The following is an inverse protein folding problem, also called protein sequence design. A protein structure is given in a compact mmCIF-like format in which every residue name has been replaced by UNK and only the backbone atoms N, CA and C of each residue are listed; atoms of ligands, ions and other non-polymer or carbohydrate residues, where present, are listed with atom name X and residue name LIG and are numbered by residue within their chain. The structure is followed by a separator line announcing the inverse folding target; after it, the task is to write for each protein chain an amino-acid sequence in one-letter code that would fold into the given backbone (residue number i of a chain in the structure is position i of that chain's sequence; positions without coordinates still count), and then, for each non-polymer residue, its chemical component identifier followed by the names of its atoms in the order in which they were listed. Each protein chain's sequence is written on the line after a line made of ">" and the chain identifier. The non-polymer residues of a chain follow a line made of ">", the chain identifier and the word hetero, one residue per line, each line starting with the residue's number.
data_IF_313490753885
#
_entry.id   IF_313490753885
#
_cell.length_a   1.000
_cell.length_b   1.000
_cell.length_c   1.000
_cell.angle_alpha   90.00
_cell.angle_beta   90.00
_cell.angle_gamma   90.00
#
_symmetry.space_group_name_H-M   'P 1'
#
loop_
_entity.id
_entity.type
_entity.pdbx_description
1 polymer ?
#
# COMPACT_ATOMS: atom_id res chain seq x y z
N UNK A 1 -4.64 11.77 -35.50
CA UNK A 1 -6.10 13.38 -34.79
C UNK A 1 -5.58 13.55 -34.52
N UNK A 2 -6.09 14.75 -34.66
CA UNK A 2 -5.69 16.03 -34.00
C UNK A 2 -6.14 16.18 -32.47
N UNK A 3 -5.40 16.60 -31.14
CA UNK A 3 -5.47 16.41 -30.07
C UNK A 3 -6.72 17.77 -29.92
N UNK A 4 -8.12 17.51 -28.79
CA UNK A 4 -9.32 18.46 -28.82
C UNK A 4 -9.00 19.23 -27.58
N UNK A 5 -7.97 20.19 -27.40
CA UNK A 5 -7.94 21.23 -26.29
C UNK A 5 -8.77 21.58 -26.04
N UNK A 6 -9.15 21.74 -24.51
CA UNK A 6 -10.10 22.87 -23.70
C UNK A 6 -9.27 24.49 -23.12
N UNK A 7 -8.32 24.09 -23.19
CA UNK A 7 -7.06 24.87 -23.19
C UNK A 7 -6.20 25.32 -23.83
N UNK A 8 -6.12 26.50 -23.93
CA UNK A 8 -5.06 26.68 -25.04
C UNK A 8 -4.42 27.85 -24.79
N UNK A 9 -2.87 27.79 -25.25
CA UNK A 9 -1.95 28.55 -25.04
C UNK A 9 -2.38 30.08 -25.46
N UNK A 10 -2.39 31.16 -25.05
CA UNK A 10 -2.26 32.44 -25.76
C UNK A 10 -4.17 31.98 -25.85
N UNK A 11 -5.17 32.07 -25.84
CA UNK A 11 -6.21 31.74 -26.09
C UNK A 11 -7.32 31.60 -24.85
N UNK A 12 -6.84 30.93 -23.86
CA UNK A 12 -7.60 30.93 -22.73
C UNK A 12 -6.56 31.18 -21.95
N UNK A 13 -6.99 31.68 -20.63
CA UNK A 13 -6.21 32.15 -19.24
C UNK A 13 -5.67 30.99 -18.89
N UNK A 14 -5.96 30.25 -19.18
CA UNK A 14 -4.67 28.62 -18.89
C UNK A 14 -4.11 28.28 -19.56
N UNK A 15 -3.04 27.70 -19.74
CA UNK A 15 -2.74 27.12 -20.13
C UNK A 15 -2.44 25.38 -20.70
N UNK A 16 -2.58 25.39 -22.29
CA UNK A 16 -3.06 23.91 -22.89
C UNK A 16 -1.90 22.37 -22.27
N UNK A 17 -0.89 22.97 -21.27
CA UNK A 17 0.42 21.67 -20.99
C UNK A 17 0.26 21.12 -19.56
N UNK A 18 -0.51 22.10 -19.34
CA UNK A 18 -0.93 22.16 -17.40
C UNK A 18 -2.05 21.36 -17.53
N UNK A 19 -3.56 22.19 -18.13
CA UNK A 19 -4.50 22.41 -17.27
C UNK A 19 -5.20 21.09 -18.07
N UNK A 20 -5.29 20.74 -19.59
CA UNK A 20 -5.56 19.55 -20.29
C UNK A 20 -4.66 18.68 -19.49
N UNK A 21 -4.33 18.29 -19.31
CA UNK A 21 -3.67 16.77 -18.80
C UNK A 21 -4.11 16.55 -17.28
N UNK A 22 -4.66 18.04 -16.55
CA UNK A 22 -4.99 17.38 -14.89
C UNK A 22 -6.57 17.34 -15.54
N UNK A 23 -7.64 17.72 -16.01
CA UNK A 23 -8.79 17.57 -16.65
C UNK A 23 -9.45 16.33 -17.61
N UNK A 24 -8.07 15.55 -17.98
CA UNK A 24 -8.31 14.53 -19.05
C UNK A 24 -9.06 13.40 -18.23
N UNK A 25 -9.49 12.37 -18.01
CA UNK A 25 -9.93 11.17 -17.95
C UNK A 25 -8.16 10.42 -18.07
N UNK A 26 -7.73 10.09 -16.54
CA UNK A 26 -6.99 9.45 -16.45
C UNK A 26 -7.30 8.06 -16.97
N UNK A 27 -6.26 7.29 -17.58
CA UNK A 27 -6.18 5.84 -16.81
C UNK A 27 -6.25 5.53 -16.11
N UNK A 28 -7.21 4.10 -15.62
CA UNK A 28 -7.16 4.09 -14.08
C UNK A 28 -7.44 2.42 -13.92
N UNK A 29 -7.41 1.88 -12.64
CA UNK A 29 -7.37 0.28 -11.97
C UNK A 29 -7.89 0.14 -11.36
N UNK A 30 -8.89 -0.13 -11.13
CA UNK A 30 -9.65 -0.75 -9.86
C UNK A 30 -9.55 -2.18 -9.26
N UNK A 31 -8.75 -1.88 -8.30
CA UNK A 31 -8.82 -3.47 -7.13
C UNK A 31 -9.66 -3.62 -6.24
N UNK A 32 -10.58 -5.16 -6.55
CA UNK A 32 -10.83 -5.39 -5.66
C UNK A 32 -10.51 -5.83 -4.16
N UNK A 33 -11.59 -6.70 -3.52
CA UNK A 33 -11.59 -7.41 -2.07
C UNK A 33 -10.70 -8.76 -2.48
N UNK A 34 -10.93 -9.09 -4.25
CA UNK A 34 -10.28 -10.59 -4.21
C UNK A 34 -10.11 -11.48 -3.22
N UNK A 35 -9.56 -12.54 -3.80
CA UNK A 35 -9.23 -13.81 -3.05
C UNK A 35 -7.76 -14.14 -2.54
N UNK A 36 -7.36 -14.26 -1.40
CA UNK A 36 -6.48 -14.08 -0.25
C UNK A 36 -5.71 -15.64 -1.39
N UNK A 37 -4.35 -15.21 -1.43
CA UNK A 37 -3.64 -16.24 -2.15
C UNK A 37 -2.75 -16.65 -1.03
N UNK A 38 -2.12 -15.85 0.04
CA UNK A 38 -1.05 -16.32 1.02
C UNK A 38 -1.29 -15.54 2.13
N UNK A 39 -0.67 -15.96 3.20
CA UNK A 39 -1.15 -15.38 4.49
C UNK A 39 -0.37 -15.77 5.53
N UNK A 40 0.46 -15.07 6.55
CA UNK A 40 0.83 -15.12 7.82
C UNK A 40 -0.24 -14.19 8.94
N UNK A 41 -1.44 -15.06 9.91
CA UNK A 41 -2.34 -14.34 10.64
C UNK A 41 -1.44 -14.94 11.78
N UNK A 42 -2.67 -14.95 13.12
CA UNK A 42 -2.61 -15.45 14.13
C UNK A 42 -2.48 -13.88 15.49
N UNK A 43 -2.38 -14.04 16.29
CA UNK A 43 -3.11 -13.31 17.59
C UNK A 43 -2.33 -12.33 17.54
N UNK A 44 -1.09 -11.60 16.85
CA UNK A 44 -0.51 -10.62 17.14
C UNK A 44 -0.43 -9.62 17.97
N UNK A 45 0.54 -11.01 18.95
CA UNK A 45 1.26 -10.91 20.76
C UNK A 45 2.89 -9.59 20.46
N UNK A 46 3.35 -9.19 19.31
CA UNK A 46 4.18 -8.22 19.08
C UNK A 46 4.16 -6.99 18.24
N UNK A 47 4.67 -6.29 18.75
CA UNK A 47 4.64 -5.19 17.71
C UNK A 47 6.24 -4.76 17.61
N UNK A 48 6.74 -4.53 16.15
CA UNK A 48 8.07 -4.58 15.53
C UNK A 48 8.26 -3.26 15.01
N UNK A 49 9.02 -2.72 15.49
CA UNK A 49 8.92 -1.32 15.59
C UNK A 49 10.04 -0.80 14.06
N UNK A 50 9.09 0.17 13.38
CA UNK A 50 9.83 0.55 12.03
C UNK A 50 10.24 1.59 12.01
N UNK A 51 10.70 2.37 13.81
CA UNK A 51 11.48 3.46 13.22
C UNK A 51 12.89 3.07 13.33
N UNK A 52 13.48 1.95 13.77
CA UNK A 52 15.03 1.45 13.84
C UNK A 52 15.54 0.96 12.52
N UNK A 53 14.01 -0.21 12.30
CA UNK A 53 14.46 -1.35 10.87
C UNK A 53 13.85 -1.61 9.76
N UNK A 54 14.17 -1.58 8.90
CA UNK A 54 13.79 -1.86 7.57
C UNK A 54 12.85 -3.54 8.07
N UNK A 55 12.17 -4.44 7.61
CA UNK A 55 11.52 -5.39 7.73
C UNK A 55 11.05 -6.16 6.39
N UNK A 56 11.37 -7.47 6.41
CA UNK A 56 10.93 -7.99 5.13
C UNK A 56 10.15 -9.42 5.77
N UNK A 57 9.53 -10.20 4.49
CA UNK A 57 9.04 -11.27 4.62
C UNK A 57 8.26 -11.94 3.76
N UNK A 58 8.12 -13.53 3.87
CA UNK A 58 8.31 -14.27 1.93
C UNK A 58 6.76 -14.13 1.93
N UNK A 59 5.85 -14.25 0.43
CA UNK A 59 4.88 -14.62 0.49
C UNK A 59 5.04 -15.82 -0.47
N UNK A 60 3.84 -16.74 -0.92
CA UNK A 60 4.22 -17.27 -2.58
C UNK A 60 3.39 -16.83 -3.29
N UNK A 61 3.12 -16.84 -4.38
CA UNK A 61 2.36 -16.43 -5.73
C UNK A 61 1.35 -17.87 -6.25
N UNK A 62 0.69 -18.71 -4.93
CA UNK A 62 0.11 -19.45 -5.51
C UNK A 62 -1.35 -19.38 -6.69
N UNK A 63 -1.16 -19.71 -7.17
CA UNK A 63 -2.08 -19.73 -8.49
C UNK A 63 -2.45 -18.38 -8.95
N UNK A 64 -1.64 -17.57 -9.03
CA UNK A 64 -1.96 -16.36 -9.46
C UNK A 64 -0.59 -15.82 -10.07
N UNK A 65 -0.76 -14.77 -11.20
CA UNK A 65 0.19 -13.83 -11.97
C UNK A 65 0.34 -12.72 -11.40
N UNK A 66 -0.15 -12.13 -10.42
CA UNK A 66 -0.62 -10.89 -9.96
C UNK A 66 -0.89 -10.83 -8.35
N UNK A 67 -0.62 -9.47 -8.05
CA UNK A 67 -0.97 -9.14 -6.58
C UNK A 67 -1.84 -7.83 -7.22
N UNK A 68 -2.84 -7.87 -6.54
CA UNK A 68 -3.87 -6.60 -6.75
C UNK A 68 -3.13 -6.01 -5.47
N UNK A 69 -3.83 -6.44 -4.07
CA UNK A 69 -3.58 -5.92 -2.70
C UNK A 69 -2.81 -7.14 -1.81
N UNK A 70 -1.94 -5.86 -0.61
CA UNK A 70 -1.80 -6.59 0.38
C UNK A 70 -2.69 -6.25 1.70
N UNK A 71 -2.67 -6.84 2.59
CA UNK A 71 -3.10 -6.26 3.73
C UNK A 71 -2.13 -6.60 4.95
N UNK A 72 -1.38 -5.57 5.52
CA UNK A 72 -1.08 -5.25 6.45
C UNK A 72 -1.16 -5.09 8.04
N UNK A 73 -0.84 -5.89 9.03
CA UNK A 73 -1.67 -5.56 10.12
C UNK A 73 -0.15 -4.81 11.31
N UNK A 74 -0.78 -3.34 10.95
CA UNK A 74 -0.16 -2.54 11.37
C UNK A 74 -0.86 -1.16 12.27
N UNK A 75 -0.31 -0.43 12.96
CA UNK A 75 -0.58 0.90 13.99
C UNK A 75 0.61 1.50 13.84
N UNK A 76 -0.25 3.04 14.45
CA UNK A 76 1.17 4.11 14.50
C UNK A 76 1.15 4.63 15.83
N UNK A 77 2.41 4.63 16.34
CA UNK A 77 2.69 5.82 17.52
C UNK A 77 2.73 7.03 17.14
N UNK A 78 2.83 8.20 18.54
CA UNK A 78 2.50 9.29 17.74
C UNK A 78 1.60 9.92 16.59
N UNK A 79 2.25 10.56 15.82
CA UNK A 79 1.70 10.85 14.40
C UNK A 79 1.66 10.10 13.27
N UNK A 80 2.38 8.87 14.07
CA UNK A 80 3.30 7.67 12.64
C UNK A 80 4.29 8.19 11.93
N UNK A 81 4.89 7.46 10.57
CA UNK A 81 5.75 7.61 9.47
C UNK A 81 5.12 7.72 7.72
N UNK A 82 5.28 8.11 7.42
CA UNK A 82 4.57 7.28 5.74
C UNK A 82 5.22 6.01 5.59
N UNK A 83 4.25 5.04 5.68
CA UNK A 83 4.37 3.80 5.11
C UNK A 83 4.75 3.32 3.97
N UNK A 84 6.31 2.86 3.77
CA UNK A 84 6.63 2.58 1.87
C UNK A 84 6.97 1.07 1.93
N UNK A 85 5.92 0.50 1.39
CA UNK A 85 6.17 -1.01 0.49
C UNK A 85 6.80 -1.45 -0.63
N UNK A 86 7.16 -2.29 -0.21
CA UNK A 86 7.79 -2.66 -1.69
C UNK A 86 7.89 -4.33 -2.04
N UNK A 87 7.28 -4.42 -2.77
CA UNK A 87 7.20 -6.29 -3.75
C UNK A 87 8.38 -6.45 -4.51
N UNK A 88 9.21 -7.27 -4.03
CA UNK A 88 10.53 -7.96 -4.53
C UNK A 88 10.32 -9.24 -5.30
N UNK A 89 11.59 -9.71 -5.62
CA UNK A 89 11.81 -11.44 -6.26
C UNK A 89 13.46 -11.29 -5.96
N UNK A 90 13.35 -12.35 -6.00
CA UNK A 90 15.05 -13.19 -5.58
C UNK A 90 15.51 -12.31 -4.47
N UNK A 91 15.15 -11.92 -3.34
CA UNK A 91 15.48 -11.51 -2.65
C UNK A 91 16.51 -12.81 -1.61
N UNK A 92 17.67 -12.81 -1.23
CA UNK A 92 18.42 -13.57 -0.25
C UNK A 92 18.59 -12.91 0.99
N UNK A 93 17.38 -12.65 2.02
CA UNK A 93 18.30 -12.12 2.97
C UNK A 93 19.75 -12.32 4.02
N UNK A 94 19.82 -13.50 3.58
CA UNK A 94 20.85 -13.84 4.64
C UNK A 94 21.98 -13.91 4.14
N UNK A 95 22.16 -13.81 2.64
CA UNK A 95 23.15 -13.26 2.21
C UNK A 95 23.26 -11.59 1.80
N UNK A 96 22.34 -10.92 2.22
CA UNK A 96 22.32 -9.22 2.23
C UNK A 96 21.55 -9.37 0.71
N UNK A 97 21.56 -10.04 0.06
CA UNK A 97 21.00 -9.92 -1.48
C UNK A 97 19.10 -9.47 -1.30
N UNK A 98 19.40 -7.92 -1.87
CA UNK A 98 17.83 -7.00 -1.70
C UNK A 98 17.08 -7.87 -2.93
N UNK A 99 17.56 -8.39 -4.13
CA UNK A 99 16.78 -8.89 -5.02
C UNK A 99 16.09 -7.43 -6.14
N UNK A 100 15.20 -7.84 -6.97
CA UNK A 100 14.53 -6.99 -7.93
C UNK A 100 13.24 -6.32 -7.03
N UNK A 101 13.51 -5.32 -6.96
CA UNK A 101 12.43 -4.52 -7.22
C UNK A 101 11.35 -4.53 -8.44
N UNK A 102 10.29 -4.75 -7.40
CA UNK A 102 8.86 -5.06 -8.23
C UNK A 102 7.91 -3.93 -8.66
N UNK A 103 7.68 -3.52 -7.52
CA UNK A 103 6.51 -2.43 -7.51
C UNK A 103 6.62 -1.46 -5.87
N UNK A 104 6.49 -0.22 -5.56
CA UNK A 104 6.68 0.21 -4.74
C UNK A 104 5.60 0.88 -4.26
N UNK A 105 4.73 1.33 -3.30
CA UNK A 105 4.03 1.97 -3.04
C UNK A 105 4.17 2.75 -1.71
N UNK A 106 3.71 4.07 -1.29
CA UNK A 106 3.63 4.75 -0.10
C UNK A 106 2.47 5.33 0.10
N UNK A 107 1.95 4.91 1.32
CA UNK A 107 0.61 4.98 1.94
C UNK A 107 0.87 6.51 3.20
N UNK A 108 0.10 7.55 3.18
CA UNK A 108 0.28 8.74 4.01
C UNK A 108 0.01 7.75 5.87
N UNK A 109 0.76 8.37 6.29
CA UNK A 109 0.88 8.23 8.23
C UNK A 109 -0.66 8.29 8.71
N UNK A 110 -1.86 9.49 7.68
CA UNK A 110 -2.80 10.08 8.04
C UNK A 110 -3.96 8.69 8.25
N UNK A 111 -3.81 7.67 7.06
CA UNK A 111 -4.61 6.48 6.87
C UNK A 111 -4.21 4.85 7.50
N UNK A 112 -3.00 5.26 8.40
CA UNK A 112 -2.77 4.34 9.72
C UNK A 112 -3.46 4.75 10.70
N UNK A 113 -4.39 3.60 11.25
CA UNK A 113 -4.54 3.71 12.67
C UNK A 113 -3.22 3.29 13.89
N UNK A 114 -4.37 4.22 14.90
CA UNK A 114 -3.49 4.34 16.26
C UNK A 114 -3.28 2.99 16.97
N UNK A 115 -4.35 1.84 16.61
CA UNK A 115 -4.51 0.79 17.16
C UNK A 115 -4.42 -0.36 16.05
N UNK A 116 -3.68 -1.56 16.60
CA UNK A 116 -3.04 -2.62 15.41
C UNK A 116 -4.76 -3.01 14.85
N UNK A 117 -4.57 -2.75 13.88
CA UNK A 117 -5.65 -3.56 12.39
C UNK A 117 -4.75 -3.94 11.31
N UNK A 118 -6.11 -4.71 10.30
CA UNK A 118 -4.99 -4.92 8.87
C UNK A 118 -5.42 -3.64 8.10
N UNK A 119 -4.60 -3.00 8.06
CA UNK A 119 -4.43 -1.75 6.25
C UNK A 119 -4.90 -2.83 5.09
N UNK A 120 -5.28 -1.90 4.42
CA UNK A 120 -5.00 -2.28 3.28
C UNK A 120 -4.31 -1.65 2.14
N UNK A 121 -3.37 -2.28 1.62
CA UNK A 121 -1.99 -1.30 0.36
C UNK A 121 -2.50 -2.03 -0.86
N UNK A 122 -2.75 -0.80 -2.04
CA UNK A 122 -2.90 -1.04 -3.10
C UNK A 122 -1.83 -1.44 -4.46
N UNK A 123 -1.48 -2.57 -4.47
CA UNK A 123 -0.01 -3.31 -5.07
C UNK A 123 -0.19 -3.12 -6.75
N UNK A 124 -1.51 -3.24 -7.32
CA UNK A 124 -1.49 -3.40 -8.47
C UNK A 124 -0.47 -3.74 -9.80
N UNK A 125 0.02 -5.06 -9.59
CA UNK A 125 1.35 -5.61 -9.88
C UNK A 125 1.26 -7.51 -10.36
N UNK A 126 1.22 -7.33 -11.52
CA UNK A 126 1.26 -8.13 -12.77
C UNK A 126 2.19 -8.70 -13.01
N UNK A 127 2.37 -10.17 -13.56
CA UNK A 127 3.79 -10.81 -14.40
C UNK A 127 4.27 -11.73 -13.51
N UNK A 128 3.74 -11.91 -12.37
CA UNK A 128 4.72 -12.88 -10.97
C UNK A 128 4.70 -13.89 -11.80
N UNK A 129 5.61 -15.25 -11.29
CA UNK A 129 4.94 -16.45 -11.40
C UNK A 129 4.02 -17.77 -10.70
N UNK A 130 3.17 -17.97 -11.06
CA UNK A 130 2.45 -18.78 -10.14
C UNK A 130 3.40 -19.46 -9.36
N UNK A 131 3.26 -20.34 -8.02
CA UNK A 131 4.14 -20.61 -7.12
C UNK A 131 5.39 -20.35 -6.68
N UNK A 132 5.90 -19.42 -7.21
CA UNK A 132 6.97 -18.92 -7.50
C UNK A 132 7.03 -17.53 -5.43
N UNK A 133 8.23 -17.36 -5.06
CA UNK A 133 8.42 -16.62 -3.70
C UNK A 133 8.56 -15.58 -3.82
N UNK A 134 8.27 -14.48 -3.67
CA UNK A 134 8.63 -12.75 -3.34
C UNK A 134 8.38 -12.52 -1.70
N UNK A 135 9.38 -11.51 -2.30
CA UNK A 135 9.14 -10.40 -0.58
C UNK A 135 8.13 -9.34 -0.15
N UNK A 136 7.61 -8.94 0.64
CA UNK A 136 7.15 -7.91 0.88
C UNK A 136 8.22 -7.47 1.74
N UNK A 137 8.73 -5.87 1.55
CA UNK A 137 9.26 -5.31 2.29
C UNK A 137 8.77 -4.23 3.09
N UNK A 138 9.01 -3.94 4.23
CA UNK A 138 8.74 -2.33 4.53
C UNK A 138 9.72 -2.01 4.95
N UNK A 139 9.91 -0.21 4.31
CA UNK A 139 10.78 0.61 4.66
C UNK A 139 10.93 1.41 6.09
N UNK A 140 11.80 1.47 6.88
CA UNK A 140 11.97 1.76 8.19
C UNK A 140 11.70 3.56 8.05
N UNK A 141 10.85 3.98 9.08
CA UNK A 141 10.54 5.37 8.78
C UNK A 141 9.84 6.16 9.87
N UNK A 142 10.24 7.27 10.43
CA UNK A 142 9.89 7.71 11.65
C UNK A 142 11.52 8.11 12.60
N UNK A 143 10.58 8.05 13.78
CA UNK A 143 11.49 8.38 14.88
C UNK A 143 10.99 7.00 16.30
N UNK A 144 11.77 7.57 16.92
CA UNK A 144 11.11 6.56 18.46
C UNK A 144 9.87 7.65 18.92
N UNK A 145 9.23 8.18 18.60
CA UNK A 145 7.90 8.80 18.78
C UNK A 145 7.08 8.72 18.07
N UNK A 146 7.26 8.98 16.60
CA UNK A 146 6.36 8.91 15.56
C UNK A 146 6.94 7.64 14.48
N UNK A 147 6.14 6.88 14.84
CA UNK A 147 6.79 5.32 13.74
C UNK A 147 5.71 4.61 13.47
N UNK A 148 5.69 3.86 12.75
CA UNK A 148 4.64 2.60 12.61
C UNK A 148 5.07 1.43 13.29
N UNK A 149 4.43 0.28 13.29
CA UNK A 149 4.46 -0.58 14.02
C UNK A 149 4.41 -1.88 12.84
N UNK A 150 4.93 -3.18 12.86
CA UNK A 150 4.28 -4.23 12.10
C UNK A 150 4.01 -5.40 13.09
N UNK A 151 2.64 -5.42 13.26
CA UNK A 151 2.14 -6.49 14.03
C UNK A 151 2.64 -7.74 13.71
N UNK A 152 3.24 -9.18 14.91
CA UNK A 152 3.53 -9.95 14.42
C UNK A 152 3.51 -10.92 15.77
N UNK A 153 4.17 -11.80 15.60
CA UNK A 153 4.19 -12.92 16.34
C UNK A 153 5.65 -13.21 17.20
N UNK A 154 5.83 -13.66 18.57
CA UNK A 154 6.99 -13.80 19.66
C UNK A 154 8.25 -14.87 18.93
N UNK A 155 7.44 -15.46 18.10
CA UNK A 155 7.99 -16.21 17.34
C UNK A 155 9.10 -16.44 15.92
N UNK A 156 10.09 -17.17 15.17
CA UNK A 156 9.85 -17.11 14.05
C UNK A 156 8.92 -18.52 12.98
N UNK A 157 8.72 -17.99 12.22
CA UNK A 157 7.92 -19.26 11.12
C UNK A 157 8.91 -19.49 10.15
N UNK A 158 9.14 -21.11 10.01
CA UNK A 158 9.96 -21.50 8.57
C UNK A 158 9.12 -21.51 7.62
N UNK A 159 7.78 -21.88 7.41
CA UNK A 159 6.79 -20.98 6.35
C UNK A 159 6.98 -19.98 6.03
N UNK A 160 6.90 -18.47 6.82
CA UNK A 160 6.85 -17.68 6.52
C UNK A 160 7.86 -17.01 7.19
N UNK A 161 8.94 -17.09 6.82
CA UNK A 161 10.57 -16.51 7.17
C UNK A 161 10.19 -15.11 7.14
N UNK A 162 10.99 -14.14 8.43
CA UNK A 162 10.53 -12.64 8.69
C UNK A 162 12.02 -12.78 8.43
N UNK A 163 12.65 -11.11 8.17
CA UNK A 163 13.81 -10.59 8.70
C UNK A 163 14.25 -9.50 8.54
N UNK A 164 14.79 -9.06 9.47
CA UNK A 164 15.05 -7.12 10.19
C UNK A 164 16.17 -6.67 9.15
N UNK A 165 16.51 -5.34 9.44
CA UNK A 165 18.03 -4.77 8.65
C UNK A 165 17.96 -3.31 8.97
N UNK A 166 18.67 -3.02 10.20
CA UNK A 166 18.66 -1.30 10.33
C UNK A 166 19.26 -0.71 9.46
N UNK A 167 20.54 -1.27 8.47
CA UNK A 167 21.00 -0.76 7.65
C UNK A 167 19.93 -0.56 6.00
N UNK A 168 20.85 0.16 5.11
CA UNK A 168 20.18 0.02 3.62
C UNK A 168 21.04 -0.73 2.95
N UNK A 169 22.00 -1.85 3.49
CA UNK A 169 22.86 -2.50 2.61
C UNK A 169 23.19 -3.76 3.69
N UNK A 170 23.81 -4.69 3.69
CA UNK A 170 24.24 -5.80 4.41
C UNK A 170 23.09 -7.35 4.88
N UNK A 171 23.70 -8.14 5.25
CA UNK A 171 23.10 -9.15 5.63
C UNK A 171 21.73 -8.61 6.80
N UNK A 172 20.65 -9.53 6.33
CA UNK A 172 19.86 -9.15 7.39
C UNK A 172 19.41 -10.33 8.38
N UNK A 173 18.78 -9.73 9.21
CA UNK A 173 18.71 -11.21 10.64
C UNK A 173 17.64 -11.50 10.60
N UNK A 174 17.31 -12.69 10.96
CA UNK A 174 15.94 -13.32 11.31
C UNK A 174 15.35 -12.76 12.08
N UNK A 175 13.76 -12.29 12.46
CA UNK A 175 12.95 -11.85 13.60
C UNK A 175 11.84 -13.20 13.24
N UNK A 176 11.08 -12.32 13.99
CA UNK A 176 9.67 -13.15 14.57
C UNK A 176 8.93 -12.99 13.31
N UNK A 177 8.01 -13.85 12.91
CA UNK A 177 7.07 -14.00 11.84
C UNK A 177 5.65 -12.94 12.09
N UNK A 178 5.91 -11.92 10.82
CA UNK A 178 5.10 -10.88 10.65
C UNK A 178 4.20 -10.62 9.98
N UNK A 179 2.94 -10.38 10.36
CA UNK A 179 1.59 -10.53 9.70
C UNK A 179 1.24 -9.70 8.38
N UNK A 180 0.48 -10.82 7.47
CA UNK A 180 0.71 -10.26 6.61
C UNK A 180 -0.76 -10.86 5.41
N UNK A 181 -1.41 -10.09 4.81
CA UNK A 181 -2.50 -11.50 3.74
C UNK A 181 -1.86 -10.62 2.20
N UNK A 182 -1.94 -11.44 1.11
CA UNK A 182 -2.02 -11.43 -0.44
C UNK A 182 -2.88 -11.71 -0.87
N UNK A 183 -3.83 -10.63 -1.31
CA UNK A 183 -4.80 -11.23 -2.27
C UNK A 183 -4.71 -10.80 -4.03
N UNK A 184 -5.39 -11.04 -4.66
CA UNK A 184 -5.55 -11.40 -6.31
C UNK A 184 -6.88 -11.40 -6.64
N UNK A 185 -7.46 -11.02 -7.77
CA UNK A 185 -8.22 -11.22 -8.74
C UNK A 185 -9.42 -10.39 -8.42
N UNK A 186 -10.53 -10.19 -9.60
CA UNK A 186 -11.30 -8.85 -8.99
C UNK A 186 -13.02 -9.86 -8.91
N UNK A 187 -12.94 -9.89 -7.14
CA UNK A 187 -13.94 -10.16 -6.85
C UNK A 187 -14.66 -9.43 -5.54
N UNK A 188 -16.11 -9.71 -5.14
CA UNK A 188 -16.51 -8.77 -3.68
C UNK A 188 -16.34 -7.35 -4.33
N UNK A 189 -16.34 -6.12 -3.49
CA UNK A 189 -16.79 -4.72 -3.11
C UNK A 189 -14.80 -4.17 -4.05
N UNK A 190 -15.06 -2.79 -4.61
CA UNK A 190 -13.65 -2.39 -5.16
C UNK A 190 -12.94 -2.01 -3.52
N UNK A 191 -12.10 -1.76 -2.76
CA UNK A 191 -10.95 -1.94 -2.58
C UNK A 191 -10.40 -0.24 -2.76
N UNK A 192 -9.47 -0.26 -3.77
CA UNK A 192 -8.71 0.72 -3.87
C UNK A 192 -9.32 1.02 -5.79
N UNK A 193 -8.72 2.15 -6.16
CA UNK A 193 -8.70 3.00 -7.39
C UNK A 193 -7.43 3.42 -7.33
N UNK A 194 -6.81 3.38 -8.58
CA UNK A 194 -5.65 3.69 -9.21
C UNK A 194 -5.70 4.78 -10.20
N UNK A 195 -5.44 5.69 -10.04
CA UNK A 195 -5.56 7.01 -11.15
C UNK A 195 -4.13 7.10 -11.54
N UNK A 196 -4.11 7.22 -12.91
CA UNK A 196 -2.90 8.24 -13.89
C UNK A 196 -1.51 6.83 -13.35
N UNK A 197 -0.81 7.75 -12.71
CA UNK A 197 0.93 6.90 -12.38
C UNK A 197 0.56 6.09 -11.24
N UNK A 198 0.47 7.26 -10.04
CA UNK A 198 0.45 6.65 -8.48
C UNK A 198 -1.16 7.44 -7.73
N UNK A 199 -1.69 8.29 -7.87
CA UNK A 199 -2.69 8.47 -7.09
C UNK A 199 -3.18 7.81 -6.79
N UNK A 200 -4.43 7.50 -5.76
CA UNK A 200 -4.52 6.65 -4.87
C UNK A 200 -5.72 6.49 -4.29
N UNK A 201 -6.79 6.11 -4.64
CA UNK A 201 -7.82 6.39 -3.40
C UNK A 201 -8.26 4.86 -2.78
N UNK A 202 -8.50 4.51 -1.76
CA UNK A 202 -8.97 3.32 -0.93
C UNK A 202 -9.91 3.76 -0.12
N UNK A 203 -10.86 2.61 -0.26
CA UNK A 203 -12.12 2.47 0.08
C UNK A 203 -12.89 2.09 1.29
N UNK A 204 -13.55 2.26 2.24
CA UNK A 204 -14.15 1.80 3.69
C UNK A 204 -15.23 1.46 3.65
N UNK A 205 -15.67 0.70 3.43
CA UNK A 205 -17.19 0.12 3.71
C UNK A 205 -17.90 -0.35 5.09
N UNK A 206 -19.06 0.53 5.10
CA UNK A 206 -19.65 0.06 6.37
C UNK A 206 -21.13 -0.56 6.23
N UNK A 207 -21.72 -1.54 5.80
CA UNK A 207 -22.67 -2.23 5.90
C UNK A 207 -23.63 -2.27 4.20
N UNK A 208 -22.03 -2.41 3.66
CA UNK A 208 -21.74 -3.11 2.27
C UNK A 208 -21.59 -1.21 1.33
N UNK A 209 -21.86 -0.08 2.27
CA UNK A 209 -21.62 1.08 1.49
C UNK A 209 -20.48 1.72 1.56
N UNK A 210 -19.75 2.89 0.87
CA UNK A 210 -18.58 3.46 1.11
C UNK A 210 -18.82 4.09 1.97
N UNK A 211 -17.99 4.31 2.75
CA UNK A 211 -17.91 4.82 4.87
C UNK A 211 -16.94 5.65 4.69
N UNK A 212 -15.82 5.76 3.91
CA UNK A 212 -14.60 6.57 4.26
C UNK A 212 -13.93 6.32 3.01
N UNK A 213 -13.43 7.59 2.33
CA UNK A 213 -12.12 7.48 1.10
C UNK A 213 -11.40 8.23 1.56
N UNK A 214 -10.23 7.34 1.56
CA UNK A 214 -8.84 7.91 1.78
C UNK A 214 -7.98 8.43 0.31
N UNK A 215 -8.38 9.03 -0.25
CA UNK A 215 -6.91 9.36 -1.03
C UNK A 215 -5.39 10.22 -1.45
N UNK A 216 -5.05 9.66 -1.47
CA UNK A 216 -3.18 10.20 -2.07
C UNK A 216 -3.07 10.41 -3.17
N UNK A 217 -2.60 11.78 -3.29
CA UNK A 217 -2.26 11.99 -4.41
C UNK A 217 -0.33 12.20 -4.53
N UNK A 218 0.34 11.84 -4.77
CA UNK A 218 1.63 11.59 -4.34
C UNK A 218 2.21 12.83 -5.12
N UNK A 219 2.83 13.78 -4.94
CA UNK A 219 3.81 14.94 -5.58
C UNK A 219 5.11 13.69 -7.00
N UNK A 220 5.04 14.86 -7.53
CA UNK A 220 5.87 14.46 -8.60
C UNK A 220 7.36 14.77 -8.36
N UNK A 221 7.88 15.00 -7.40
CA UNK A 221 9.39 14.97 -7.01
C UNK A 221 9.69 13.88 -5.78
N UNK A 222 9.04 13.37 -5.13
CA UNK A 222 8.83 12.31 -3.93
C UNK A 222 7.98 12.19 -3.14
N UNK A 223 7.99 10.99 -2.18
CA UNK A 223 6.98 10.93 -0.94
C UNK A 223 6.59 12.42 -0.71
N UNK A 224 7.05 13.19 -0.35
CA UNK A 224 7.53 13.96 0.79
C UNK A 224 6.10 14.73 0.33
N UNK A 225 5.04 15.34 1.06
CA UNK A 225 3.87 16.18 0.65
C UNK A 225 2.53 15.12 0.06
N UNK A 226 1.90 15.89 -1.21
CA UNK A 226 1.03 15.41 -1.96
C UNK A 226 -0.52 15.86 -1.16
N UNK A 227 -1.54 15.85 -1.95
CA UNK A 227 -3.02 15.52 -1.73
C UNK A 227 -3.36 14.86 -0.53
N UNK A 228 -3.36 14.70 0.74
CA UNK A 228 -4.02 13.23 1.75
C UNK A 228 -5.04 14.13 2.62
N UNK A 229 -6.19 13.59 1.76
CA UNK A 229 -7.26 13.80 2.30
C UNK A 229 -7.96 12.29 2.51
N UNK A 230 -9.14 12.38 3.80
CA UNK A 230 -9.95 11.23 4.23
C UNK A 230 -11.07 11.98 3.96
N UNK A 231 -12.36 11.50 3.40
CA UNK A 231 -13.41 11.30 3.13
C UNK A 231 -14.31 10.99 4.20
N UNK A 232 -14.86 11.11 4.76
CA UNK A 232 -16.33 10.38 5.71
C UNK A 232 -17.02 10.41 4.97
N UNK A 233 -18.13 9.35 4.38
CA UNK A 233 -19.64 9.61 4.05
C UNK A 233 -20.78 9.48 5.17
N UNK A 234 -21.65 10.18 4.48
CA UNK A 234 -22.87 9.82 5.46
C UNK A 234 -24.06 9.49 4.39
N UNK A 235 -25.35 8.87 5.10
CA UNK A 235 -26.14 8.49 4.21
C UNK A 235 -27.47 8.87 4.95
N UNK A 236 -28.85 8.70 4.24
CA UNK A 236 -29.82 9.25 5.39
C UNK A 236 -30.69 8.29 4.15
N UNK A 237 -31.41 7.48 4.83
CA UNK A 237 -32.62 6.41 4.50
C UNK A 237 -32.12 6.33 3.01
N UNK A 238 -30.51 5.63 3.16
CA UNK A 238 -29.96 4.62 2.21
C UNK A 238 -29.39 5.70 1.09
N UNK A 239 -29.49 6.88 1.00
CA UNK A 239 -28.96 7.49 -0.17
C UNK A 239 -27.93 8.66 0.68
N UNK A 240 -26.96 8.76 -0.32
CA UNK A 240 -25.69 9.63 -0.16
C UNK A 240 -26.65 10.98 0.17
N UNK A 241 -26.04 11.71 1.39
CA UNK A 241 -26.19 12.57 1.76
C UNK A 241 -24.94 14.07 1.68
N UNK A 242 -24.08 13.58 2.54
CA UNK A 242 -22.91 14.32 2.45
C UNK A 242 -21.44 13.55 2.33
N UNK A 243 -20.06 14.36 2.18
CA UNK A 243 -19.13 13.99 2.59
C UNK A 243 -18.24 15.22 3.41
N UNK A 244 -17.11 14.81 4.34
CA UNK A 244 -17.00 15.05 5.37
C UNK A 244 -15.35 15.04 5.42
#
# INVERSE_FOLDING_TARGET
>A
MVPINAFKNGVTPLNEATMNALLNLQPFSVLYEGTQRDAKTGSGVLENTLADYNYCCRFTATGTTEVARVELHLDKDGTGSDLVVQIRSGMNPAAGTDGTLLKEIVIPAEFIPTTAAYISIPINLSGLTSGAQYWIVVKKGGDATNHLDWVGETTTDTNYPAYRRAGNSGAWTATNALHFRVFSGASGLPRHVIEGVNAITTIEYSSGLPSKLYQYIPPSDGPAGGVRDVLTISYSSGLLTKGV
#
